data_IF_356041319264
#
_entry.id   IF_356041319264
#
_cell.length_a   1.000
_cell.length_b   1.000
_cell.length_c   1.000
_cell.angle_alpha   90.00
_cell.angle_beta   90.00
_cell.angle_gamma   90.00
#
_symmetry.space_group_name_H-M   'P 1'
#
loop_
_entity.id
_entity.type
_entity.pdbx_description
1 polymer ?
#
# COMPACT_ATOMS: atom_id res chain seq x y z
N UNK A 1 -52.53 24.88 21.03
CA UNK A 1 -51.27 25.17 22.42
C UNK A 1 -50.28 24.16 22.30
N UNK A 2 -49.24 24.54 21.57
CA UNK A 2 -48.07 24.43 22.23
C UNK A 2 -46.70 24.72 21.18
N UNK A 3 -45.92 25.60 21.34
CA UNK A 3 -44.85 26.15 20.23
C UNK A 3 -43.53 25.54 20.76
N UNK A 4 -43.06 24.88 19.45
CA UNK A 4 -41.21 24.75 19.40
C UNK A 4 -40.89 25.22 17.80
N UNK A 5 -40.70 26.53 17.59
CA UNK A 5 -39.41 27.21 17.51
C UNK A 5 -38.11 26.17 17.15
N UNK A 6 -37.82 26.96 16.19
CA UNK A 6 -36.84 26.85 15.00
C UNK A 6 -34.99 25.66 15.18
N UNK A 7 -35.14 25.20 14.09
CA UNK A 7 -33.51 25.79 13.69
C UNK A 7 -33.04 24.93 12.15
N UNK A 8 -33.42 26.32 11.27
CA UNK A 8 -32.68 26.15 10.00
C UNK A 8 -30.89 26.31 10.29
N UNK A 9 -30.49 25.38 9.95
CA UNK A 9 -29.01 25.19 9.89
C UNK A 9 -28.55 25.72 8.58
N UNK A 10 -28.01 26.46 8.31
CA UNK A 10 -27.21 27.41 6.88
C UNK A 10 -25.84 26.69 7.33
N UNK A 11 -25.69 26.04 6.53
CA UNK A 11 -23.85 25.29 6.41
C UNK A 11 -23.31 26.60 6.00
N UNK A 12 -22.74 27.45 6.47
CA UNK A 12 -21.75 28.60 6.45
C UNK A 12 -20.12 27.63 6.02
N UNK A 13 -20.08 27.47 4.38
CA UNK A 13 -18.49 27.22 4.60
C UNK A 13 -17.77 28.46 4.88
N UNK A 14 -17.13 28.22 5.97
CA UNK A 14 -15.83 29.23 6.27
C UNK A 14 -14.89 29.43 5.18
N UNK A 15 -15.02 29.94 4.68
CA UNK A 15 -13.34 30.23 3.90
C UNK A 15 -12.49 31.49 4.54
N UNK A 16 -11.60 30.45 5.14
CA UNK A 16 -10.86 31.95 5.57
C UNK A 16 -9.97 32.62 4.69
N UNK A 17 -10.28 33.61 3.97
CA UNK A 17 -9.39 34.39 3.13
C UNK A 17 -9.07 35.31 4.03
N UNK A 18 -7.48 35.75 4.32
CA UNK A 18 -7.39 36.53 5.30
C UNK A 18 -6.30 37.84 4.28
N UNK A 19 -7.71 38.72 4.00
CA UNK A 19 -7.05 39.88 3.60
C UNK A 19 -7.26 40.75 4.66
N UNK A 20 -5.48 41.14 4.70
CA UNK A 20 -5.48 42.71 5.66
C UNK A 20 -4.48 43.78 4.84
N UNK A 21 -5.11 44.36 3.89
CA UNK A 21 -5.07 45.69 3.96
C UNK A 21 -5.36 46.82 5.45
N UNK A 22 -4.54 47.20 5.96
CA UNK A 22 -4.42 48.25 6.62
C UNK A 22 -3.06 49.21 7.04
N UNK A 23 -2.73 50.12 6.41
CA UNK A 23 -1.84 51.40 6.31
C UNK A 23 -2.11 51.89 7.86
N UNK A 24 -1.55 52.22 8.52
CA UNK A 24 -1.45 53.52 9.56
C UNK A 24 0.10 53.36 10.93
N UNK A 25 0.76 54.28 10.44
CA UNK A 25 2.10 54.15 11.17
C UNK A 25 2.12 54.14 12.80
N UNK A 26 3.74 54.58 12.52
CA UNK A 26 4.66 54.68 14.18
C UNK A 26 5.19 53.40 14.13
N UNK A 27 6.37 53.03 13.96
CA UNK A 27 7.49 52.09 14.36
C UNK A 27 7.48 51.58 15.49
N UNK A 28 7.45 50.40 15.31
CA UNK A 28 8.31 49.56 15.95
C UNK A 28 8.99 48.12 15.55
N UNK A 29 9.67 47.78 15.72
CA UNK A 29 10.02 46.54 14.97
C UNK A 29 9.03 44.88 15.37
N UNK A 30 8.43 44.40 14.21
CA UNK A 30 7.52 43.18 14.02
C UNK A 30 8.87 42.28 14.09
N UNK A 31 8.88 41.44 15.31
CA UNK A 31 9.49 40.02 14.63
C UNK A 31 8.53 39.30 13.35
N UNK A 32 9.32 39.76 12.95
CA UNK A 32 8.13 38.66 11.65
C UNK A 32 8.87 36.76 12.04
N UNK A 33 7.39 36.11 12.45
CA UNK A 33 7.81 34.85 12.23
C UNK A 33 8.59 34.37 11.18
N UNK A 34 9.54 34.48 10.63
CA UNK A 34 9.99 33.40 9.18
C UNK A 34 9.05 32.11 9.62
N UNK A 35 8.80 31.86 8.49
CA UNK A 35 8.16 30.41 8.54
C UNK A 35 9.59 29.54 8.42
N UNK A 36 9.52 28.54 9.14
CA UNK A 36 10.83 27.68 9.00
C UNK A 36 11.32 27.02 7.62
N UNK A 37 9.78 26.90 6.91
CA UNK A 37 10.01 26.18 5.76
C UNK A 37 10.00 27.14 4.69
N UNK A 38 10.51 28.46 4.79
CA UNK A 38 10.54 29.43 3.45
C UNK A 38 11.58 30.15 3.58
N UNK A 39 11.93 30.39 2.13
CA UNK A 39 13.56 31.49 2.16
C UNK A 39 13.47 32.14 1.44
N UNK A 40 13.87 33.45 0.83
CA UNK A 40 13.68 34.40 -0.47
C UNK A 40 14.86 34.79 -0.64
N UNK A 41 15.42 35.13 -2.09
CA UNK A 41 16.01 36.49 -2.24
C UNK A 41 15.04 37.33 -3.27
N UNK A 42 16.02 38.27 -3.60
CA UNK A 42 15.16 39.56 -4.33
C UNK A 42 14.55 38.94 -5.78
N UNK A 43 15.05 37.76 -6.15
CA UNK A 43 14.62 36.98 -7.63
C UNK A 43 13.69 35.90 -7.06
N UNK A 44 13.87 34.94 -6.09
CA UNK A 44 13.37 33.61 -5.99
C UNK A 44 12.44 34.01 -4.70
N UNK A 45 11.32 33.25 -4.37
CA UNK A 45 11.05 32.25 -3.22
C UNK A 45 10.84 30.95 -3.08
N UNK A 46 11.49 30.44 -2.22
CA UNK A 46 11.35 29.17 -2.48
C UNK A 46 10.54 28.38 -0.97
N UNK A 47 9.73 27.37 -1.03
CA UNK A 47 9.34 26.87 0.18
C UNK A 47 8.97 25.33 0.00
N UNK A 48 9.55 24.36 1.39
CA UNK A 48 9.11 23.28 1.28
C UNK A 48 7.48 23.12 1.83
N UNK A 49 6.54 22.49 1.16
CA UNK A 49 5.27 22.93 1.11
C UNK A 49 4.23 21.19 1.91
N UNK A 50 5.40 20.41 1.87
CA UNK A 50 5.30 19.09 2.27
C UNK A 50 6.06 17.87 1.70
N UNK A 51 6.19 16.41 2.22
CA UNK A 51 6.88 15.78 1.79
C UNK A 51 6.68 14.22 2.52
N UNK A 52 6.91 13.63 2.18
CA UNK A 52 6.89 11.63 2.19
C UNK A 52 7.72 10.99 1.74
N UNK A 53 7.90 9.63 2.44
CA UNK A 53 8.84 8.89 2.22
C UNK A 53 8.62 7.80 1.50
N UNK A 54 9.21 7.86 -0.05
CA UNK A 54 8.53 6.29 -0.82
C UNK A 54 10.09 5.42 -0.91
N UNK A 55 9.19 4.75 -2.20
CA UNK A 55 10.08 3.47 -2.59
C UNK A 55 9.69 3.39 -3.88
N UNK A 56 10.98 3.75 -4.49
CA UNK A 56 10.88 3.74 -6.08
C UNK A 56 11.44 2.06 -6.58
N UNK A 57 10.66 1.86 -7.72
CA UNK A 57 10.78 0.67 -8.51
C UNK A 57 12.26 0.25 -8.47
N UNK A 58 12.51 -1.13 -7.99
CA UNK A 58 13.52 -1.92 -7.87
C UNK A 58 14.90 -0.23 -6.95
N UNK A 59 14.44 -0.16 -6.05
CA UNK A 59 14.89 0.30 -4.76
C UNK A 59 14.98 -0.19 -3.52
N UNK A 60 16.03 -0.25 -3.12
CA UNK A 60 15.25 -1.16 -1.54
C UNK A 60 15.56 0.00 -0.57
N UNK A 61 15.22 0.00 0.27
CA UNK A 61 14.82 1.21 1.43
C UNK A 61 15.21 -0.05 2.86
N UNK A 62 16.21 0.71 3.83
CA UNK A 62 15.64 -0.20 5.08
C UNK A 62 14.87 0.92 6.15
N UNK A 63 15.66 0.38 7.26
CA UNK A 63 15.77 1.17 8.90
C UNK A 63 16.30 2.67 9.11
N UNK A 64 17.07 2.42 8.34
CA UNK A 64 18.37 3.80 8.35
C UNK A 64 18.46 4.91 6.84
N UNK A 65 17.69 4.47 6.15
CA UNK A 65 17.76 5.09 4.72
C UNK A 65 16.45 4.77 4.20
N UNK A 66 16.08 6.15 3.50
CA UNK A 66 14.84 6.27 2.31
C UNK A 66 14.77 6.90 1.43
N UNK A 67 14.18 6.83 0.29
CA UNK A 67 13.70 7.97 -0.79
C UNK A 67 12.91 9.09 0.02
N UNK A 68 13.20 10.34 0.21
CA UNK A 68 12.31 11.45 1.03
C UNK A 68 11.76 12.38 -0.42
N UNK A 69 10.53 12.19 -1.05
CA UNK A 69 9.65 13.05 -1.70
C UNK A 69 9.44 14.47 -0.98
N UNK A 70 10.16 15.78 -1.65
CA UNK A 70 9.65 16.87 -0.83
C UNK A 70 9.20 17.51 -2.09
N UNK A 71 7.41 18.12 -1.45
CA UNK A 71 6.92 18.78 -2.49
C UNK A 71 7.29 20.34 -2.57
N UNK A 72 8.51 20.47 -3.15
CA UNK A 72 9.29 22.19 -3.65
C UNK A 72 8.02 23.05 -4.35
N UNK A 73 7.86 24.20 -3.43
CA UNK A 73 7.17 25.11 -4.36
C UNK A 73 8.26 26.60 -4.43
N UNK A 74 8.44 26.85 -5.78
CA UNK A 74 9.33 27.77 -6.57
C UNK A 74 8.55 29.03 -7.33
N UNK A 75 8.46 30.11 -6.48
CA UNK A 75 8.02 31.67 -7.02
C UNK A 75 8.59 32.49 -7.85
N UNK A 76 8.58 32.72 -8.75
CA UNK A 76 9.90 33.72 -9.90
C UNK A 76 9.16 35.20 -9.12
N UNK A 77 9.99 36.04 -8.47
CA UNK A 77 9.74 37.22 -8.30
C UNK A 77 10.24 38.03 -8.75
N UNK A 78 11.03 37.87 -9.59
CA UNK A 78 11.98 38.92 -10.88
C UNK A 78 11.23 39.17 -11.85
N UNK A 79 11.28 40.27 -12.64
CA UNK A 79 10.51 40.53 -13.64
C UNK A 79 11.02 39.70 -15.10
N UNK A 80 12.29 38.91 -14.98
CA UNK A 80 13.15 37.84 -16.31
C UNK A 80 11.95 36.85 -16.01
N UNK A 81 12.51 36.04 -17.11
CA UNK A 81 11.89 34.49 -16.89
C UNK A 81 12.88 33.90 -16.13
N UNK A 82 12.76 32.83 -15.54
CA UNK A 82 13.32 32.51 -14.22
C UNK A 82 13.38 30.28 -15.01
N UNK A 83 13.79 30.11 -15.29
CA UNK A 83 13.81 28.84 -15.75
C UNK A 83 14.59 27.71 -14.62
N UNK A 84 14.25 27.16 -14.05
CA UNK A 84 14.29 25.76 -12.70
C UNK A 84 14.49 24.27 -13.34
N UNK A 85 15.40 24.22 -12.92
CA UNK A 85 15.64 22.40 -13.12
C UNK A 85 15.86 21.77 -11.69
N UNK A 86 15.47 20.37 -11.67
CA UNK A 86 15.90 19.51 -11.01
C UNK A 86 17.56 19.88 -10.41
N UNK A 87 18.72 19.93 -11.30
CA UNK A 87 20.13 20.44 -10.70
C UNK A 87 20.18 21.38 -10.49
N UNK A 88 19.40 22.43 -10.16
CA UNK A 88 19.44 23.10 -9.32
C UNK A 88 19.54 23.29 -8.12
N UNK A 89 18.76 21.89 -7.32
CA UNK A 89 18.53 21.92 -6.19
C UNK A 89 19.82 20.30 -5.52
N UNK A 90 20.31 20.57 -4.64
CA UNK A 90 20.74 19.34 -3.33
C UNK A 90 20.65 19.85 -2.31
N UNK A 91 20.66 18.73 -1.50
CA UNK A 91 20.96 18.55 -0.15
C UNK A 91 22.28 18.38 0.15
N UNK A 92 22.34 19.25 1.83
CA UNK A 92 24.29 18.88 2.15
C UNK A 92 23.24 18.12 3.41
N UNK A 93 24.56 17.39 3.63
CA UNK A 93 24.10 16.55 5.04
C UNK A 93 25.10 17.61 6.24
N UNK A 94 25.13 17.19 7.53
CA UNK A 94 25.85 17.61 8.75
C UNK A 94 27.52 17.86 8.58
N UNK A 95 28.05 17.08 7.23
CA UNK A 95 29.34 16.86 7.16
C UNK A 95 29.41 18.14 6.14
N UNK A 96 28.87 18.35 5.21
CA UNK A 96 28.65 19.35 3.92
C UNK A 96 28.56 17.84 3.08
N UNK A 97 28.24 16.99 3.21
CA UNK A 97 28.18 16.13 1.83
C UNK A 97 26.98 16.23 0.71
N UNK A 98 26.92 16.64 -0.05
CA UNK A 98 26.21 16.59 -0.82
C UNK A 98 25.49 15.29 -1.49
N UNK A 99 24.17 15.77 -1.43
CA UNK A 99 23.33 14.49 -2.22
C UNK A 99 22.35 14.86 -3.20
N UNK A 100 22.48 14.74 -4.60
CA UNK A 100 21.82 14.83 -5.69
C UNK A 100 20.39 14.45 -5.70
N UNK A 101 19.33 15.10 -6.25
CA UNK A 101 18.01 14.52 -6.29
C UNK A 101 17.98 13.20 -7.55
N UNK A 102 17.22 12.85 -7.46
CA UNK A 102 16.91 11.47 -7.93
C UNK A 102 15.91 12.05 -8.71
N UNK A 103 16.22 10.75 -10.17
CA UNK A 103 14.95 10.73 -11.48
C UNK A 103 14.45 9.52 -11.08
N UNK A 104 12.74 9.64 -10.86
CA UNK A 104 12.24 8.40 -10.08
C UNK A 104 10.88 8.29 -10.79
N UNK A 105 10.47 7.32 -11.18
CA UNK A 105 9.35 6.63 -11.79
C UNK A 105 8.26 5.80 -11.26
N UNK A 106 7.22 5.88 -10.81
CA UNK A 106 6.14 4.53 -10.81
C UNK A 106 5.58 4.05 -11.63
N UNK A 107 5.25 2.73 -11.71
CA UNK A 107 4.93 1.45 -12.90
C UNK A 107 3.69 2.31 -13.67
N UNK A 108 3.33 3.17 -13.34
CA UNK A 108 2.13 3.72 -13.63
C UNK A 108 1.85 4.86 -14.81
N UNK A 109 3.21 5.72 -14.41
CA UNK A 109 3.66 7.08 -14.61
C UNK A 109 2.93 8.07 -14.20
N UNK A 110 2.37 7.70 -12.97
CA UNK A 110 1.61 8.71 -12.25
C UNK A 110 1.99 9.93 -11.12
N UNK A 111 3.36 9.28 -10.71
CA UNK A 111 4.56 9.84 -9.93
C UNK A 111 5.28 10.73 -10.63
N UNK A 112 5.19 11.99 -10.82
CA UNK A 112 6.01 13.01 -11.74
C UNK A 112 6.66 13.82 -10.98
N UNK A 113 7.78 13.33 -11.01
CA UNK A 113 9.64 14.34 -10.20
C UNK A 113 9.63 15.86 -11.35
N UNK A 114 10.50 16.28 -10.22
CA UNK A 114 10.42 18.00 -11.01
C UNK A 114 11.28 17.69 -12.18
N UNK A 115 11.53 18.45 -13.35
CA UNK A 115 12.40 18.06 -14.22
C UNK A 115 12.70 19.92 -14.77
N UNK A 116 12.31 19.89 -15.58
CA UNK A 116 12.45 21.91 -16.07
C UNK A 116 11.40 22.26 -16.36
N UNK A 117 11.35 23.85 -15.49
CA UNK A 117 10.05 24.25 -15.60
C UNK A 117 10.33 26.12 -15.89
N UNK A 118 9.30 26.78 -16.05
CA UNK A 118 9.93 28.10 -16.69
C UNK A 118 8.77 28.81 -15.98
N UNK A 119 9.07 30.08 -15.25
CA UNK A 119 8.14 30.90 -14.64
C UNK A 119 8.57 31.92 -15.25
N UNK A 120 7.54 32.98 -15.63
CA UNK A 120 6.90 33.89 -15.71
C UNK A 120 7.20 35.03 -14.71
N UNK A 121 7.08 36.07 -14.36
CA UNK A 121 7.26 37.20 -13.46
C UNK A 121 6.08 36.70 -12.24
N UNK A 122 6.09 36.53 -11.23
CA UNK A 122 5.16 36.05 -10.36
C UNK A 122 4.06 34.98 -10.41
N UNK A 123 5.14 34.31 -11.16
CA UNK A 123 4.45 32.93 -11.50
C UNK A 123 4.95 31.65 -9.95
N UNK A 124 4.31 30.70 -10.05
CA UNK A 124 4.96 29.54 -9.04
C UNK A 124 4.15 28.01 -9.82
N UNK A 125 5.59 27.46 -9.31
CA UNK A 125 4.88 25.82 -9.34
C UNK A 125 5.19 25.00 -8.00
N UNK A 126 4.72 23.94 -7.90
CA UNK A 126 4.77 22.81 -6.73
C UNK A 126 4.95 21.90 -7.57
N UNK A 127 6.59 21.03 -7.25
CA UNK A 127 6.51 19.68 -7.86
C UNK A 127 7.26 18.95 -6.76
N UNK A 128 7.64 17.92 -6.74
CA UNK A 128 8.48 16.62 -6.08
C UNK A 128 9.93 16.50 -6.45
N UNK A 129 10.91 16.89 -5.59
CA UNK A 129 12.23 16.18 -5.77
C UNK A 129 12.07 15.45 -4.75
N UNK A 130 13.09 14.10 -5.08
CA UNK A 130 13.39 13.29 -4.58
C UNK A 130 14.98 13.04 -4.38
N UNK A 131 15.05 12.35 -3.16
CA UNK A 131 16.67 12.62 -2.43
C UNK A 131 16.70 10.73 -1.76
N UNK A 132 17.76 10.17 -1.94
CA UNK A 132 18.13 9.32 -1.33
C UNK A 132 18.71 10.00 0.23
N UNK A 133 18.11 9.80 1.36
CA UNK A 133 18.37 10.30 2.70
C UNK A 133 18.54 9.66 3.81
N UNK A 134 19.16 9.62 4.66
CA UNK A 134 19.45 9.15 6.56
C UNK A 134 18.02 9.62 6.68
N UNK A 135 17.21 8.60 7.14
CA UNK A 135 15.78 8.51 8.60
C UNK A 135 16.60 9.20 10.03
N UNK A 136 15.63 10.18 10.22
CA UNK A 136 16.78 10.61 11.28
C UNK A 136 17.14 11.42 12.00
N UNK A 137 17.73 12.37 10.19
CA UNK A 137 18.81 13.24 10.23
C UNK A 137 18.38 14.28 9.91
N UNK A 138 19.53 15.85 9.80
CA UNK A 138 19.08 16.78 9.02
C UNK A 138 20.35 16.81 8.07
N UNK A 139 19.56 18.16 7.04
CA UNK A 139 19.86 18.13 5.76
C UNK A 139 19.54 20.00 5.47
N UNK A 140 20.71 20.72 4.88
CA UNK A 140 20.34 21.96 4.20
C UNK A 140 19.75 21.78 2.90
N UNK A 141 18.78 21.90 2.29
CA UNK A 141 18.57 22.33 0.71
C UNK A 141 18.76 23.55 0.31
N UNK A 142 19.73 23.22 -0.63
CA UNK A 142 20.23 24.61 -1.24
C UNK A 142 19.72 24.62 -2.80
N UNK A 143 19.27 25.60 -3.01
CA UNK A 143 18.92 26.12 -4.59
C UNK A 143 19.66 27.55 -4.79
N UNK A 144 20.29 26.72 -6.07
CA UNK A 144 21.36 27.63 -6.76
C UNK A 144 20.90 27.47 -8.55
N UNK A 145 20.35 28.72 -8.74
CA UNK A 145 19.99 28.76 -10.37
C UNK A 145 21.45 28.77 -11.08
N UNK A 146 21.42 27.71 -12.24
CA UNK A 146 22.18 27.03 -12.66
C UNK A 146 22.66 28.70 -13.97
N UNK A 147 21.84 29.47 -14.01
CA UNK A 147 22.08 30.42 -15.54
C UNK A 147 22.17 32.04 -14.91
N UNK A 148 22.01 32.14 -13.88
CA UNK A 148 22.53 33.78 -13.40
C UNK A 148 23.87 34.02 -13.85
N UNK A 149 23.78 35.57 -14.81
CA UNK A 149 25.04 35.86 -15.02
C UNK A 149 26.25 36.26 -14.32
N UNK A 150 27.45 36.34 -14.43
CA UNK A 150 29.01 36.43 -13.92
C UNK A 150 28.82 37.52 -13.25
N UNK A 151 27.91 38.71 -13.15
CA UNK A 151 27.81 40.11 -12.44
C UNK A 151 26.53 39.79 -11.35
N UNK A 152 26.85 39.14 -10.36
CA UNK A 152 26.08 39.72 -9.19
C UNK A 152 26.82 38.27 -8.04
N UNK A 153 26.73 38.14 -7.08
CA UNK A 153 26.45 37.55 -6.05
C UNK A 153 25.00 36.92 -5.98
N UNK A 154 24.69 36.07 -6.49
CA UNK A 154 23.31 35.99 -6.61
C UNK A 154 23.18 35.00 -5.08
N UNK A 155 22.20 35.45 -4.09
CA UNK A 155 22.33 35.14 -3.45
C UNK A 155 21.89 32.99 -3.32
N UNK A 156 22.22 32.37 -3.03
CA UNK A 156 21.47 31.21 -2.95
C UNK A 156 20.62 30.88 -1.73
N UNK A 157 19.81 29.97 -2.10
CA UNK A 157 18.70 29.73 -0.98
C UNK A 157 18.98 28.80 -0.11
N UNK A 158 19.04 28.76 1.45
CA UNK A 158 18.78 27.34 2.13
C UNK A 158 17.87 27.46 2.64
N UNK A 159 17.28 26.37 2.85
CA UNK A 159 16.11 25.38 3.67
C UNK A 159 16.86 24.65 4.85
N UNK A 160 16.54 24.82 5.83
CA UNK A 160 16.92 23.20 7.10
C UNK A 160 15.84 22.76 6.69
N UNK A 161 16.37 21.47 6.66
CA UNK A 161 15.21 20.04 6.48
C UNK A 161 16.01 18.87 7.87
N UNK A 162 14.61 18.38 8.59
CA UNK A 162 14.51 17.68 9.67
C UNK A 162 13.96 16.50 8.93
N UNK A 163 14.52 15.11 8.45
CA UNK A 163 13.69 14.39 8.09
C UNK A 163 12.62 13.79 8.84
N UNK A 164 13.07 13.12 10.18
CA UNK A 164 12.19 13.07 11.38
C UNK A 164 10.84 13.75 10.98
N UNK A 165 10.60 15.10 10.37
CA UNK A 165 9.15 15.55 10.21
C UNK A 165 7.98 14.66 9.00
N UNK A 166 8.85 13.96 8.44
CA UNK A 166 8.28 13.23 7.34
C UNK A 166 7.61 12.27 8.00
N UNK A 167 6.46 11.66 7.37
CA UNK A 167 6.13 10.81 8.01
C UNK A 167 6.23 9.45 6.94
N UNK A 168 6.62 8.20 7.25
CA UNK A 168 6.64 6.87 6.32
C UNK A 168 5.31 5.80 6.62
N UNK A 169 4.56 5.57 5.94
CA UNK A 169 3.34 5.00 5.94
C UNK A 169 3.49 3.75 5.84
N UNK A 170 4.67 3.36 5.09
CA UNK A 170 5.09 1.86 4.74
C UNK A 170 4.60 1.01 5.72
N UNK A 171 4.72 1.11 6.66
CA UNK A 171 4.56 -0.01 7.71
C UNK A 171 2.14 -0.07 7.85
N UNK A 172 2.08 1.03 7.58
CA UNK A 172 0.71 1.36 8.26
C UNK A 172 -0.22 1.02 6.86
N UNK A 173 0.47 0.89 5.51
CA UNK A 173 -0.15 0.38 3.91
C UNK A 173 0.04 -1.37 4.27
N UNK A 174 1.21 -1.73 4.43
CA UNK A 174 1.47 -3.13 4.97
C UNK A 174 0.64 -3.75 5.65
N UNK A 175 0.41 -3.14 6.66
CA UNK A 175 -0.73 -3.86 7.72
C UNK A 175 -2.40 -3.62 7.45
N UNK A 176 -2.71 -2.92 5.83
CA UNK A 176 -3.90 -2.79 5.82
C UNK A 176 -3.62 -4.17 4.75
N UNK A 177 -2.81 -4.69 3.76
CA UNK A 177 -2.90 -5.70 3.42
C UNK A 177 -2.74 -6.79 4.36
N UNK A 178 -2.39 -6.98 5.06
CA UNK A 178 -2.39 -8.09 6.42
C UNK A 178 -3.85 -7.69 6.97
N UNK A 179 -4.44 -7.00 6.98
CA UNK A 179 -6.30 -7.02 7.97
C UNK A 179 -6.97 -7.44 6.65
N UNK A 180 -6.55 -6.99 5.39
CA UNK A 180 -7.08 -7.99 4.05
C UNK A 180 -7.07 -9.22 4.13
N UNK A 181 -5.94 -9.86 3.96
CA UNK A 181 -5.63 -11.58 4.10
C UNK A 181 -6.57 -12.20 5.33
N UNK A 182 -6.71 -11.20 6.21
CA UNK A 182 -6.96 -12.01 7.59
C UNK A 182 -8.08 -12.04 7.67
N UNK A 183 -9.13 -10.74 7.02
CA UNK A 183 -10.57 -10.76 6.98
C UNK A 183 -11.37 -11.80 5.33
N UNK A 184 -10.33 -11.56 4.54
CA UNK A 184 -10.98 -12.13 3.24
C UNK A 184 -10.60 -13.53 3.15
N UNK A 185 -9.11 -13.64 3.11
CA UNK A 185 -8.83 -15.37 2.94
C UNK A 185 -8.94 -16.30 4.37
N UNK A 186 -8.71 -15.44 5.74
CA UNK A 186 -8.55 -16.17 6.53
C UNK A 186 -10.25 -16.41 7.05
N UNK A 187 -10.96 -15.60 6.43
CA UNK A 187 -12.48 -15.27 7.52
C UNK A 187 -12.55 -15.06 8.70
N UNK A 188 -11.59 -13.83 9.28
CA UNK A 188 -11.23 -13.95 10.69
C UNK A 188 -11.60 -12.30 11.04
N UNK A 189 -12.29 -12.13 12.24
CA UNK A 189 -12.28 -10.65 12.87
C UNK A 189 -10.88 -10.42 13.36
N UNK A 190 -9.89 -11.56 13.81
CA UNK A 190 -9.37 -11.83 14.89
C UNK A 190 -7.59 -11.09 13.97
N UNK A 191 -7.50 -9.71 14.13
CA UNK A 191 -6.49 -9.02 13.26
C UNK A 191 -5.92 -8.66 14.44
N UNK A 192 -4.43 -9.20 13.99
CA UNK A 192 -3.40 -8.57 15.07
C UNK A 192 -3.36 -7.35 15.63
N UNK A 193 -2.92 -7.03 16.87
CA UNK A 193 -3.02 -5.55 18.05
C UNK A 193 -1.95 -4.97 16.78
N UNK A 194 -0.69 -5.54 16.20
CA UNK A 194 0.53 -5.03 15.75
C UNK A 194 -0.03 -4.28 14.66
N UNK A 195 -1.09 -4.96 13.29
CA UNK A 195 -1.33 -4.58 12.22
C UNK A 195 -2.65 -3.59 13.22
N UNK A 196 -3.24 -3.57 13.89
CA UNK A 196 -4.32 -2.32 13.89
C UNK A 196 -3.34 -0.95 14.13
N UNK A 197 -2.23 -1.40 15.20
CA UNK A 197 -1.64 -0.25 15.55
C UNK A 197 -0.69 0.52 14.68
N UNK A 198 -0.30 -0.41 13.62
CA UNK A 198 0.68 0.21 12.84
C UNK A 198 -0.35 0.78 11.57
N UNK A 199 -1.55 0.29 11.34
CA UNK A 199 -2.67 1.06 10.48
C UNK A 199 -3.01 2.14 10.47
N UNK A 200 -3.18 2.47 12.04
CA UNK A 200 -3.48 4.00 12.99
C UNK A 200 -5.24 4.04 12.44
N UNK A 201 -5.03 5.16 11.68
CA UNK A 201 -6.28 5.55 11.08
C UNK A 201 -6.20 5.24 9.71
N UNK A 202 -5.45 5.06 8.89
CA UNK A 202 -5.57 4.38 7.82
C UNK A 202 -6.71 3.35 7.53
N UNK A 203 -7.77 3.23 6.68
CA UNK A 203 -8.55 2.13 6.04
C UNK A 203 -8.83 1.93 4.72
N UNK A 204 -8.94 0.47 4.58
CA UNK A 204 -9.40 -0.46 3.52
C UNK A 204 -10.76 0.71 3.01
N UNK A 205 -10.75 0.94 1.47
CA UNK A 205 -12.28 1.24 1.47
C UNK A 205 -12.54 0.09 0.19
N UNK A 206 -12.46 -1.06 0.34
CA UNK A 206 -12.66 -2.45 -0.14
C UNK A 206 -13.97 -2.97 1.19
N UNK A 207 -15.05 -3.58 -0.09
CA UNK A 207 -16.12 -4.01 0.75
C UNK A 207 -15.35 -5.45 1.39
N UNK A 208 -14.53 -5.52 2.29
CA UNK A 208 -14.49 -6.57 2.90
C UNK A 208 -15.23 -7.81 3.05
N UNK A 209 -16.08 -7.56 3.82
CA UNK A 209 -17.37 -8.68 4.16
C UNK A 209 -18.14 -9.30 3.02
N UNK A 210 -17.79 -8.36 1.80
CA UNK A 210 -18.80 -8.49 0.33
C UNK A 210 -17.57 -9.81 -0.36
N UNK A 211 -16.46 -9.00 -0.24
CA UNK A 211 -15.10 -9.77 -0.89
C UNK A 211 -15.05 -10.91 0.39
N UNK A 212 -15.07 -11.20 1.22
CA UNK A 212 -14.58 -12.24 2.24
C UNK A 212 -16.11 -13.51 1.65
N UNK A 213 -17.35 -13.28 1.70
CA UNK A 213 -18.11 -13.79 1.24
C UNK A 213 -18.20 -14.47 0.03
N UNK A 214 -17.63 -13.65 -1.24
CA UNK A 214 -17.36 -14.42 -2.64
C UNK A 214 -16.21 -14.77 -2.58
N UNK A 215 -15.26 -14.80 -1.70
CA UNK A 215 -13.84 -15.76 -1.95
C UNK A 215 -14.24 -16.84 -0.75
N UNK A 216 -14.73 -16.83 -0.16
CA UNK A 216 -15.56 -18.19 0.32
C UNK A 216 -16.34 -19.42 -0.52
N UNK A 217 -17.42 -18.55 -1.20
CA UNK A 217 -18.45 -18.94 -2.15
C UNK A 217 -17.22 -19.76 -3.35
N UNK A 218 -16.92 -18.42 -4.10
CA UNK A 218 -15.68 -19.60 -5.39
C UNK A 218 -14.74 -20.25 -4.95
N UNK A 219 -13.94 -20.94 -3.12
CA UNK A 219 -13.37 -21.42 -2.57
C UNK A 219 -14.44 -22.83 -2.67
N UNK A 220 -15.65 -22.57 -2.55
CA UNK A 220 -16.49 -23.95 -2.56
C UNK A 220 -16.91 -24.21 -4.01
N UNK A 221 -16.93 -22.95 -4.50
CA UNK A 221 -17.47 -24.07 -6.01
C UNK A 221 -16.21 -24.74 -6.71
N UNK A 222 -15.13 -23.91 -6.56
CA UNK A 222 -13.70 -24.71 -7.10
C UNK A 222 -13.70 -26.35 -6.59
N UNK A 223 -13.36 -26.05 -5.21
CA UNK A 223 -13.68 -27.66 -4.22
C UNK A 223 -14.71 -28.73 -4.79
N UNK A 224 -16.08 -28.13 -5.20
CA UNK A 224 -16.59 -28.75 -5.89
C UNK A 224 -16.54 -29.46 -7.09
N UNK A 225 -15.43 -29.11 -7.56
CA UNK A 225 -15.47 -30.02 -9.36
C UNK A 225 -14.32 -31.13 -9.03
N UNK A 226 -13.79 -30.86 -7.50
CA UNK A 226 -12.57 -32.23 -7.49
C UNK A 226 -13.29 -33.26 -7.05
N UNK A 227 -15.32 -33.42 -7.00
CA UNK A 227 -15.75 -34.62 -6.94
C UNK A 227 -16.62 -35.14 -8.16
N UNK A 228 -16.57 -35.84 -8.43
CA UNK A 228 -16.85 -36.13 -9.84
C UNK A 228 -18.07 -37.73 -9.68
N UNK A 229 -17.95 -38.19 -8.18
CA UNK A 229 -18.89 -39.82 -8.00
C UNK A 229 -19.64 -39.01 -6.92
N UNK A 230 -19.54 -38.41 -6.27
CA UNK A 230 -20.24 -37.75 -5.17
C UNK A 230 -20.60 -36.11 -5.15
N UNK A 231 -21.74 -36.53 -5.30
CA UNK A 231 -22.34 -34.52 -5.29
C UNK A 231 -22.39 -34.28 -3.80
N UNK A 232 -21.46 -32.99 -3.32
CA UNK A 232 -21.52 -32.97 -2.20
C UNK A 232 -22.21 -31.43 -2.03
N UNK A 233 -22.89 -31.71 -0.75
CA UNK A 233 -23.96 -30.03 -0.67
C UNK A 233 -23.17 -28.99 -0.20
N UNK A 234 -23.39 -28.27 -0.26
CA UNK A 234 -22.31 -26.67 -0.03
C UNK A 234 -21.94 -26.73 1.62
N UNK A 235 -22.74 -27.29 2.50
CA UNK A 235 -22.57 -27.45 4.02
C UNK A 235 -21.31 -28.17 4.02
N UNK A 236 -21.14 -29.44 3.48
CA UNK A 236 -20.24 -30.46 3.21
C UNK A 236 -18.70 -29.51 2.94
N UNK A 237 -19.02 -29.04 2.11
CA UNK A 237 -17.75 -28.33 1.48
C UNK A 237 -17.27 -26.69 2.22
N UNK A 238 -18.07 -26.16 2.26
CA UNK A 238 -18.15 -25.20 3.36
C UNK A 238 -17.18 -25.41 4.26
N UNK A 239 -17.24 -26.66 5.50
CA UNK A 239 -16.73 -27.44 6.64
C UNK A 239 -15.21 -27.13 6.07
N UNK A 240 -14.96 -28.21 5.06
CA UNK A 240 -13.64 -28.16 4.35
C UNK A 240 -12.59 -26.64 4.32
N UNK A 241 -13.11 -25.96 3.72
CA UNK A 241 -13.06 -24.56 3.36
C UNK A 241 -12.42 -23.89 4.54
N UNK A 242 -14.06 -23.74 5.44
CA UNK A 242 -13.57 -23.18 6.80
C UNK A 242 -12.34 -23.75 7.32
N UNK A 243 -12.29 -25.52 7.76
CA UNK A 243 -11.30 -26.07 8.35
C UNK A 243 -9.79 -25.32 7.83
N UNK A 244 -9.23 -25.07 6.26
CA UNK A 244 -8.45 -24.73 5.34
C UNK A 244 -8.08 -23.55 5.94
N UNK A 245 -9.47 -22.28 6.20
CA UNK A 245 -8.86 -21.23 6.24
C UNK A 245 -8.66 -20.87 7.83
N UNK A 246 -9.20 -21.69 8.33
CA UNK A 246 -8.79 -21.39 10.04
C UNK A 246 -7.52 -22.13 10.35
N UNK A 247 -7.22 -23.28 10.08
CA UNK A 247 -5.54 -23.93 9.27
C UNK A 247 -4.73 -22.87 9.40
N UNK A 248 -4.49 -21.98 8.40
CA UNK A 248 -3.95 -21.09 7.64
C UNK A 248 -3.61 -19.64 8.19
N UNK A 249 -4.99 -19.40 8.94
CA UNK A 249 -4.82 -18.62 10.18
C UNK A 249 -3.95 -18.98 11.32
N UNK A 250 -4.05 -20.68 11.64
CA UNK A 250 -3.34 -20.75 12.72
C UNK A 250 -2.06 -20.69 12.66
N UNK A 251 -1.41 -21.81 11.19
CA UNK A 251 -0.15 -22.28 11.06
C UNK A 251 0.45 -21.31 10.05
N UNK A 252 -0.35 -20.70 8.96
CA UNK A 252 0.38 -19.96 7.91
C UNK A 252 1.40 -18.94 8.51
N UNK A 253 2.28 -18.61 7.01
CA UNK A 253 3.14 -17.48 7.74
C UNK A 253 2.85 -16.67 6.32
N UNK A 254 2.34 -15.64 6.26
CA UNK A 254 3.11 -14.25 5.31
C UNK A 254 3.99 -12.97 5.48
N UNK A 255 4.77 -13.08 4.45
CA UNK A 255 5.82 -12.00 4.42
C UNK A 255 5.64 -11.06 3.54
N UNK A 256 5.76 -9.77 3.53
CA UNK A 256 5.41 -8.31 2.79
C UNK A 256 6.84 -8.11 2.66
N UNK A 257 7.25 -7.59 1.02
CA UNK A 257 7.94 -6.71 0.77
C UNK A 257 7.21 -5.58 -0.35
N UNK A 258 7.75 -4.68 -0.31
CA UNK A 258 7.15 -3.37 -1.27
C UNK A 258 7.97 -3.53 -2.42
N UNK A 259 7.28 -4.06 -3.59
CA UNK A 259 7.74 -2.94 -5.52
C UNK A 259 8.17 -1.92 -4.99
N UNK A 260 6.99 -1.26 -4.91
CA UNK A 260 7.14 0.11 -4.66
C UNK A 260 6.11 0.89 -4.26
N UNK A 261 6.63 2.01 -3.46
CA UNK A 261 5.46 2.54 -2.66
C UNK A 261 5.65 4.43 -2.54
N UNK A 262 4.29 4.98 -2.98
CA UNK A 262 4.26 6.72 -3.18
C UNK A 262 3.15 7.12 -2.51
N UNK A 263 2.74 8.39 -2.77
CA UNK A 263 2.15 8.80 -1.42
C UNK A 263 0.39 8.62 -1.82
N UNK A 264 0.30 7.61 -3.07
CA UNK A 264 -1.20 7.67 -3.86
C UNK A 264 -1.15 6.60 -4.42
N UNK A 265 -0.16 5.80 -4.15
CA UNK A 265 -0.31 4.09 -4.94
C UNK A 265 0.64 3.37 -4.46
N UNK A 266 0.67 1.89 -4.05
CA UNK A 266 1.93 1.22 -3.65
C UNK A 266 1.50 -0.22 -4.41
N UNK A 267 2.92 -0.87 -4.74
CA UNK A 267 2.39 -2.44 -5.03
C UNK A 267 3.44 -3.44 -3.81
N UNK A 268 3.23 -4.11 -3.42
CA UNK A 268 3.42 -5.05 -2.41
C UNK A 268 3.82 -6.11 -2.52
N UNK A 269 4.20 -7.11 -2.34
CA UNK A 269 4.74 -8.56 -3.24
C UNK A 269 4.42 -9.28 -1.34
N UNK A 270 3.45 -10.04 -1.53
CA UNK A 270 2.55 -11.34 -0.57
C UNK A 270 3.11 -12.33 -1.05
N UNK A 271 3.82 -12.98 0.10
CA UNK A 271 4.74 -14.30 0.00
C UNK A 271 3.54 -15.05 1.07
N UNK A 272 2.64 -15.90 1.03
CA UNK A 272 2.13 -16.89 1.67
C UNK A 272 2.74 -18.03 1.87
N UNK A 273 3.14 -18.74 2.77
CA UNK A 273 3.05 -20.13 3.38
C UNK A 273 1.82 -20.77 3.80
N UNK A 274 1.26 -21.73 3.29
CA UNK A 274 0.18 -22.56 3.64
C UNK A 274 -0.24 -23.39 3.06
N UNK A 275 -0.83 -23.93 4.33
CA UNK A 275 -1.51 -25.93 3.32
C UNK A 275 -2.26 -25.21 2.11
N UNK A 276 -1.61 -26.38 0.89
CA UNK A 276 -1.71 -26.56 -0.06
C UNK A 276 -2.92 -28.21 -0.36
N UNK A 277 -4.13 -28.17 -0.87
CA UNK A 277 -4.52 -29.49 -0.92
C UNK A 277 -3.80 -30.78 -1.47
N UNK A 278 -3.27 -30.39 -2.45
CA UNK A 278 -2.33 -31.07 -3.01
C UNK A 278 -0.91 -31.98 -1.89
N UNK A 279 -0.95 -31.11 -0.78
CA UNK A 279 0.51 -31.68 0.36
C UNK A 279 -0.93 -32.42 1.44
N UNK A 280 -1.87 -32.66 1.32
CA UNK A 280 -3.04 -33.52 1.71
C UNK A 280 -2.74 -35.11 1.20
N UNK A 281 -2.26 -35.80 2.25
CA UNK A 281 -2.44 -37.35 1.78
C UNK A 281 -3.75 -38.12 1.25
N UNK A 282 -4.36 -37.47 0.10
CA UNK A 282 -5.35 -38.10 0.13
C UNK A 282 -5.74 -40.03 -0.04
N UNK A 283 -4.62 -40.04 -0.53
CA UNK A 283 -4.39 -41.86 -1.44
C UNK A 283 -4.40 -42.52 -0.11
N UNK A 284 -3.42 -42.45 0.74
CA UNK A 284 -3.71 -42.69 2.32
C UNK A 284 -5.53 -42.88 3.27
N UNK A 285 -6.43 -41.93 2.84
CA UNK A 285 -7.25 -41.60 3.35
C UNK A 285 -8.35 -42.83 2.16
N UNK A 286 -8.14 -42.40 0.94
CA UNK A 286 -8.48 -43.61 0.16
C UNK A 286 -8.06 -45.27 0.49
N UNK A 287 -6.90 -45.13 0.97
CA UNK A 287 -6.53 -47.07 0.92
C UNK A 287 -7.10 -47.32 1.98
N UNK A 288 -7.35 -46.33 3.19
CA UNK A 288 -8.22 -46.87 4.24
C UNK A 288 -9.08 -47.44 4.10
N UNK A 289 -10.13 -46.66 3.72
CA UNK A 289 -11.04 -46.72 3.05
C UNK A 289 -11.25 -47.99 2.36
N UNK A 290 -11.25 -48.28 1.51
CA UNK A 290 -10.55 -49.65 0.56
C UNK A 290 -10.39 -50.49 1.59
N UNK A 291 -9.59 -50.92 2.41
CA UNK A 291 -9.26 -51.93 3.59
C UNK A 291 -10.82 -51.81 4.35
N UNK A 292 -10.91 -51.29 4.82
CA UNK A 292 -12.27 -50.51 5.87
C UNK A 292 -13.61 -51.33 5.06
N UNK A 293 -13.69 -51.49 3.70
CA UNK A 293 -14.98 -51.67 3.21
C UNK A 293 -14.62 -52.82 2.20
N UNK A 294 -13.23 -53.80 2.26
CA UNK A 294 -13.29 -55.08 1.62
C UNK A 294 -14.62 -55.85 1.39
N UNK A 295 -15.28 -55.97 0.04
CA UNK A 295 -16.18 -56.95 -0.22
C UNK A 295 -17.19 -56.59 0.22
N UNK A 296 -17.76 -55.58 0.93
CA UNK A 296 -18.90 -54.77 0.62
C UNK A 296 -19.68 -54.06 -0.51
N UNK A 297 -18.68 -53.75 -1.54
CA UNK A 297 -19.51 -53.59 -2.64
C UNK A 297 -19.77 -54.07 -3.89
N UNK A 298 -21.00 -54.56 -4.38
CA UNK A 298 -21.61 -55.13 -5.14
C UNK A 298 -21.45 -54.21 -7.06
N UNK A 299 -21.13 -53.36 -6.92
CA UNK A 299 -20.56 -52.31 -8.01
C UNK A 299 -19.66 -51.40 -7.71
N UNK A 300 -19.13 -50.72 -9.08
CA UNK A 300 -17.54 -49.80 -9.05
C UNK A 300 -18.13 -48.54 -8.78
N UNK A 301 -19.57 -48.31 -8.97
CA UNK A 301 -20.36 -46.50 -9.12
C UNK A 301 -20.21 -46.81 -7.23
N UNK A 302 -21.18 -47.52 -6.96
CA UNK A 302 -21.33 -46.96 -5.10
C UNK A 302 -20.17 -47.19 -4.60
N UNK A 303 -19.21 -47.88 -4.94
CA UNK A 303 -17.56 -48.12 -3.74
C UNK A 303 -17.23 -46.56 -4.29
N UNK A 304 -17.26 -45.98 -5.57
CA UNK A 304 -16.00 -44.52 -5.48
C UNK A 304 -17.49 -43.63 -5.26
N UNK A 305 -18.48 -43.49 -5.25
CA UNK A 305 -19.17 -42.10 -4.46
C UNK A 305 -19.14 -42.35 -3.26
N UNK A 306 -19.04 -43.71 -2.15
CA UNK A 306 -19.19 -43.94 -1.00
C UNK A 306 -17.35 -43.06 -0.60
N UNK A 307 -16.41 -43.62 -1.69
CA UNK A 307 -15.21 -43.11 -0.97
C UNK A 307 -14.63 -42.08 -1.07
N UNK A 308 -15.35 -41.18 -2.04
CA UNK A 308 -15.16 -39.50 -2.91
C UNK A 308 -15.76 -39.37 -1.26
N UNK A 309 -17.00 -39.39 -0.74
CA UNK A 309 -18.06 -39.07 0.33
C UNK A 309 -17.25 -39.48 1.96
N UNK A 310 -16.37 -40.37 2.00
CA UNK A 310 -15.14 -40.01 2.93
C UNK A 310 -14.01 -39.92 3.23
N UNK A 311 -13.18 -39.53 1.72
CA UNK A 311 -12.35 -38.45 1.12
C UNK A 311 -13.25 -36.89 2.07
N UNK A 312 -13.84 -36.73 1.46
CA UNK A 312 -14.79 -35.39 2.17
C UNK A 312 -14.75 -35.11 3.44
N UNK A 313 -15.34 -36.10 4.73
CA UNK A 313 -15.53 -36.16 5.83
C UNK A 313 -13.98 -36.00 6.61
N UNK A 314 -13.10 -37.17 5.99
CA UNK A 314 -11.61 -36.78 6.37
C UNK A 314 -10.97 -35.82 6.73
N UNK A 315 -11.01 -34.88 5.29
CA UNK A 315 -10.40 -33.73 5.07
C UNK A 315 -9.86 -33.40 5.64
N UNK A 316 -11.26 -32.31 6.53
CA UNK A 316 -11.17 -31.16 7.58
C UNK A 316 -9.76 -32.11 8.83
N UNK A 317 -9.45 -32.93 9.37
CA UNK A 317 -8.83 -33.67 9.91
C UNK A 317 -7.18 -33.65 9.14
N UNK A 318 -6.99 -33.93 7.99
CA UNK A 318 -6.15 -34.00 7.54
C UNK A 318 -4.97 -32.76 6.81
N UNK A 319 -5.99 -31.38 7.18
CA UNK A 319 -5.84 -30.29 6.30
C UNK A 319 -4.85 -29.91 7.75
N UNK A 320 -5.44 -29.92 8.95
CA UNK A 320 -4.83 -29.49 10.15
C UNK A 320 -3.16 -30.35 10.22
N UNK A 321 -3.17 -31.69 9.72
CA UNK A 321 -1.35 -32.21 9.69
C UNK A 321 -0.99 -32.06 8.70
N UNK A 322 -1.35 -31.41 7.41
CA UNK A 322 -0.58 -31.40 6.47
C UNK A 322 0.46 -30.19 7.06
N UNK A 323 1.35 -29.73 5.90
CA UNK A 323 2.52 -29.04 6.46
C UNK A 323 1.95 -27.16 5.87
N UNK A 324 3.07 -26.59 5.90
CA UNK A 324 2.82 -25.48 4.88
C UNK A 324 3.51 -25.49 4.01
N UNK A 325 3.32 -24.95 2.83
CA UNK A 325 4.75 -24.90 2.07
C UNK A 325 4.44 -23.89 0.83
N UNK A 326 4.94 -23.40 -0.08
CA UNK A 326 4.52 -22.03 -1.18
C UNK A 326 4.60 -22.75 -2.15
N UNK A 327 3.39 -22.15 -3.18
CA UNK A 327 3.55 -22.24 -4.51
C UNK A 327 4.49 -22.37 -5.40
N UNK A 328 4.41 -23.89 -5.83
CA UNK A 328 5.21 -24.05 -7.00
C UNK A 328 5.31 -22.98 -8.24
N UNK A 329 4.47 -22.24 -8.13
CA UNK A 329 4.33 -21.51 -9.78
C UNK A 329 4.59 -20.01 -9.39
N UNK A 330 4.56 -19.38 -7.83
CA UNK A 330 4.93 -18.10 -7.49
C UNK A 330 6.59 -18.12 -7.67
N UNK A 331 5.98 -16.94 -8.16
CA UNK A 331 7.60 -15.98 -8.17
C UNK A 331 8.32 -15.94 -7.20
N UNK A 332 9.48 -15.53 -7.36
CA UNK A 332 10.30 -15.52 -6.02
C UNK A 332 10.23 -14.61 -4.75
N UNK A 333 9.80 -13.44 -5.42
CA UNK A 333 9.56 -12.46 -4.75
C UNK A 333 8.03 -12.22 -4.06
N UNK A 334 6.90 -13.22 -4.72
CA UNK A 334 5.70 -13.43 -4.09
C UNK A 334 4.73 -12.63 -5.35
N UNK A 335 3.22 -12.72 -4.87
CA UNK A 335 2.60 -12.15 -5.75
C UNK A 335 2.56 -10.50 -5.10
N UNK A 336 2.33 -9.86 -6.54
CA UNK A 336 2.40 -8.38 -6.49
C UNK A 336 0.72 -8.14 -6.23
N UNK A 337 0.65 -7.65 -4.86
CA UNK A 337 -1.02 -6.79 -4.74
C UNK A 337 -0.62 -5.29 -5.04
N UNK A 338 -1.20 -4.65 -5.59
CA UNK A 338 -1.49 -3.58 -6.16
C UNK A 338 -2.54 -2.24 -5.09
N UNK A 339 -2.59 -1.55 -4.72
CA UNK A 339 -3.11 -0.38 -4.17
C UNK A 339 -3.22 0.87 -4.55
N UNK A 340 -4.12 1.93 -4.20
CA UNK A 340 -4.53 2.70 -4.70
C UNK A 340 -5.10 3.47 -3.86
N UNK A 341 -4.95 4.70 -3.32
CA UNK A 341 -5.44 5.47 -2.34
C UNK A 341 -6.71 6.95 -3.38
N UNK A 342 -7.68 6.56 -2.79
CA UNK A 342 -9.05 7.08 -3.17
C UNK A 342 -9.17 7.86 -1.77
N UNK A 343 -9.92 9.35 -2.49
CA UNK A 343 -10.78 9.97 -1.11
C UNK A 343 -9.56 9.64 0.28
N UNK A 344 -8.68 9.75 0.73
CA UNK A 344 -8.02 9.02 1.93
C UNK A 344 -7.92 7.56 2.13
N UNK A 345 -8.64 7.17 1.47
CA UNK A 345 -8.67 5.62 1.91
C UNK A 345 -7.84 4.73 0.81
N UNK A 346 -6.96 3.68 1.36
CA UNK A 346 -6.52 2.65 0.38
C UNK A 346 -7.46 1.49 -0.52
N UNK A 347 -7.14 1.17 -1.99
CA UNK A 347 -8.22 0.41 -1.79
C UNK A 347 -6.67 -0.96 -2.45
N UNK A 348 -7.01 -1.63 -2.07
CA UNK A 348 -6.63 -3.04 -2.55
C UNK A 348 -7.04 -3.01 -3.99
N UNK A 349 -6.76 -3.36 -5.39
CA UNK A 349 -6.95 -3.35 -6.78
C UNK A 349 -7.19 -5.77 -6.16
N UNK A 350 -8.47 -5.48 -6.47
CA UNK A 350 -8.91 -7.19 -6.35
C UNK A 350 -10.00 -7.28 -7.41
N UNK A 351 -10.03 -6.60 -8.24
CA UNK A 351 -11.13 -7.15 -9.25
C UNK A 351 -10.28 -8.01 -9.87
N UNK A 352 -11.56 -9.06 -10.74
CA UNK A 352 -10.85 -10.20 -11.87
C UNK A 352 -10.54 -9.50 -13.20
N UNK A 353 -9.99 -9.54 -13.72
CA UNK A 353 -8.86 -8.21 -14.76
C UNK A 353 -7.88 -9.14 -14.64
N UNK A 354 -7.51 -9.39 -16.43
CA UNK A 354 -6.46 -10.08 -17.22
C UNK A 354 -5.23 -9.36 -16.37
N UNK A 355 -5.13 -8.22 -16.56
CA UNK A 355 -4.06 -7.79 -15.76
C UNK A 355 -3.94 -7.89 -14.57
N UNK A 356 -4.42 -8.07 -13.98
CA UNK A 356 -4.63 -8.23 -12.18
C UNK A 356 -4.10 -9.89 -12.17
N UNK A 357 -3.35 -10.79 -12.70
CA UNK A 357 -3.27 -12.14 -12.45
C UNK A 357 -2.39 -12.43 -11.30
N UNK A 358 -1.37 -11.47 -10.74
CA UNK A 358 -0.93 -12.01 -9.30
C UNK A 358 -2.04 -12.05 -8.46
N UNK A 359 -2.89 -11.11 -8.69
CA UNK A 359 -3.75 -11.23 -7.50
C UNK A 359 -4.80 -12.36 -7.30
N UNK A 360 -4.97 -12.62 -8.76
CA UNK A 360 -6.15 -14.17 -9.00
C UNK A 360 -5.03 -14.96 -8.41
N UNK A 361 -4.27 -15.32 -9.19
CA UNK A 361 -2.97 -16.64 -8.35
C UNK A 361 -2.91 -16.45 -6.98
N UNK A 362 -2.81 -15.57 -6.53
CA UNK A 362 -2.81 -15.37 -4.81
C UNK A 362 -3.95 -15.84 -4.37
N UNK A 363 -5.19 -15.59 -5.05
CA UNK A 363 -6.84 -16.24 -4.27
C UNK A 363 -6.49 -17.45 -4.16
N UNK A 364 -6.08 -18.43 -5.87
CA UNK A 364 -5.70 -19.72 -6.04
C UNK A 364 -4.78 -20.07 -4.97
N UNK A 365 -4.05 -19.90 -4.85
CA UNK A 365 -3.03 -20.36 -3.25
C UNK A 365 -4.12 -20.46 -2.13
N UNK A 366 -4.54 -18.53 -1.71
CA UNK A 366 -5.42 -19.05 -0.62
C UNK A 366 -6.24 -19.75 -0.30
N UNK A 367 -6.69 -20.63 -1.59
CA UNK A 367 -7.95 -21.51 -1.09
C UNK A 367 -7.55 -23.05 -1.26
N UNK A 368 -5.95 -23.05 -1.10
CA UNK A 368 -5.06 -24.03 -1.16
C UNK A 368 -5.06 -24.73 -2.18
N UNK A 369 -4.71 -24.08 -2.90
CA UNK A 369 -4.21 -24.28 -4.61
C UNK A 369 -5.37 -24.88 -5.68
N UNK A 370 -6.81 -24.21 -5.48
CA UNK A 370 -8.14 -24.53 -5.91
C UNK A 370 -8.07 -23.70 -6.80
N UNK A 371 -8.24 -24.16 -8.47
CA UNK A 371 -8.19 -23.15 -9.65
C UNK A 371 -9.28 -22.47 -9.73
N UNK A 372 -9.62 -21.41 -10.18
CA UNK A 372 -10.80 -21.01 -11.02
C UNK A 372 -11.26 -21.54 -12.55
#
# INVERSE_FOLDING_TARGET
>A
MKKIRGFSGLILLSSLLVTLTACSGGGDTKKANEKENTAQTSKVEMSIEGGSYIIPDGKKVDDETGFLALDIKVKNKSKEKLDVSSNDFALYDEDGKKVSSEHVYDSNDNFKVMSNESLSEDKSFTEPLVFEVKKDAKYDLHYEAMYYSEDEKDESIELKLDTKKYNDDTKAVQALVSQYITKVFYNSDEVKEEDKKAAGKLELANDLEAESKTFKEDSVNSLKEDFTNYDPSTAELEKVITQLQQTNAEKGKVTYSFKEFFPESAVIYVRPEMVFLDDVDTESIIDKFVEENEGKYTDYTSVRRDAEKYLLQELPGKINEAPINTDENMNGEGYQVKLEKKDGKWEINSANESRNYHFKSMKEAFRGGLND
#
